data_IF_881548961641
#
_entry.id   IF_881548961641
#
_cell.length_a   1.000
_cell.length_b   1.000
_cell.length_c   1.000
_cell.angle_alpha   90.00
_cell.angle_beta   90.00
_cell.angle_gamma   90.00
#
_symmetry.space_group_name_H-M   'P 1'
#
loop_
_entity.id
_entity.type
_entity.pdbx_description
1 polymer ?
#
# COMPACT_ATOMS: atom_id res chain seq x y z
N UNK A 1 53.98 8.71 27.78
CA UNK A 1 53.16 8.81 26.55
C UNK A 1 51.95 8.00 27.32
N UNK A 2 51.28 9.05 27.53
CA UNK A 2 49.71 9.13 28.53
C UNK A 2 48.61 8.18 27.44
N UNK A 3 48.22 6.76 27.45
CA UNK A 3 47.34 6.44 27.29
C UNK A 3 45.78 6.73 27.87
N UNK A 4 44.83 7.92 26.27
CA UNK A 4 43.98 8.13 26.62
C UNK A 4 42.90 6.88 26.71
N UNK A 5 42.32 6.48 27.96
CA UNK A 5 41.22 5.51 27.84
C UNK A 5 39.65 6.32 27.10
N UNK A 6 39.31 6.24 25.97
CA UNK A 6 38.13 7.08 25.41
C UNK A 6 37.03 6.16 26.39
N UNK A 7 36.26 6.62 27.18
CA UNK A 7 35.31 6.02 27.77
C UNK A 7 33.99 6.26 26.70
N UNK A 8 33.32 5.37 26.99
CA UNK A 8 32.64 5.25 25.99
C UNK A 8 31.43 6.29 26.47
N UNK A 9 30.42 6.95 26.49
CA UNK A 9 29.47 7.91 26.46
C UNK A 9 28.09 6.89 26.93
N UNK A 10 28.05 6.15 28.33
CA UNK A 10 27.09 5.54 28.44
C UNK A 10 25.57 6.76 27.46
N UNK A 11 25.08 6.12 26.89
CA UNK A 11 23.50 6.71 26.46
C UNK A 11 22.62 5.63 27.19
N UNK A 12 22.04 6.74 27.90
CA UNK A 12 21.13 6.12 28.71
C UNK A 12 19.72 4.80 28.01
N UNK A 13 20.18 3.98 28.91
CA UNK A 13 19.32 2.62 28.25
C UNK A 13 17.50 3.03 28.65
N UNK A 14 16.80 3.87 28.02
CA UNK A 14 15.57 3.97 28.20
C UNK A 14 14.47 4.96 27.43
N UNK A 15 13.83 4.57 26.85
CA UNK A 15 12.60 4.61 25.77
C UNK A 15 13.08 5.10 24.69
N UNK A 16 13.07 3.96 23.74
CA UNK A 16 12.46 3.76 22.52
C UNK A 16 11.24 4.14 22.86
N UNK A 17 10.94 5.22 22.33
CA UNK A 17 9.32 5.72 22.38
C UNK A 17 9.41 5.39 20.91
N UNK A 18 8.80 4.26 20.71
CA UNK A 18 8.59 3.57 19.00
C UNK A 18 7.59 4.81 18.44
N UNK A 19 8.49 5.31 17.37
CA UNK A 19 7.93 6.67 16.97
C UNK A 19 7.34 5.80 15.80
N UNK A 20 5.62 6.39 16.26
CA UNK A 20 4.42 6.06 15.51
C UNK A 20 5.02 5.62 13.66
N UNK A 21 5.52 4.24 13.16
CA UNK A 21 5.70 3.59 12.52
C UNK A 21 4.89 4.41 10.78
N UNK A 22 4.82 4.72 10.24
CA UNK A 22 4.21 5.13 9.13
C UNK A 22 4.11 4.02 8.12
N UNK A 23 2.71 3.96 7.74
CA UNK A 23 2.49 2.66 6.79
C UNK A 23 2.58 3.11 5.63
N UNK A 24 3.54 2.69 4.46
CA UNK A 24 3.88 3.12 3.22
C UNK A 24 3.18 1.34 2.44
N UNK A 25 2.60 1.64 1.21
CA UNK A 25 1.65 0.81 0.88
C UNK A 25 2.34 1.18 -1.10
N UNK A 26 2.89 0.19 -1.49
CA UNK A 26 3.24 0.55 -2.74
C UNK A 26 2.36 -0.97 -3.76
N UNK A 27 2.54 -1.17 -4.96
CA UNK A 27 2.11 -1.61 -5.75
C UNK A 27 2.54 -0.91 -7.29
N UNK A 28 2.55 -1.81 -8.32
CA UNK A 28 2.66 -1.72 -10.11
C UNK A 28 0.89 -1.80 -10.57
N UNK A 29 0.62 -0.82 -11.41
CA UNK A 29 -0.61 -1.24 -12.38
C UNK A 29 -0.12 -1.36 -13.75
N UNK A 30 -0.15 -2.02 -14.58
CA UNK A 30 0.06 -2.43 -15.77
C UNK A 30 -0.96 -2.02 -16.60
N UNK A 31 -1.33 -1.98 -17.74
CA UNK A 31 -2.08 -2.13 -19.10
C UNK A 31 -1.98 -3.23 -19.79
N UNK A 32 -3.05 -4.14 -19.88
CA UNK A 32 -2.71 -5.28 -21.01
C UNK A 32 -3.69 -4.95 -22.36
N UNK A 33 -2.92 -4.93 -23.42
CA UNK A 33 -3.28 -4.70 -24.37
C UNK A 33 -3.14 -5.86 -25.28
N UNK A 34 -4.04 -6.79 -25.76
CA UNK A 34 -3.55 -7.87 -26.32
C UNK A 34 -2.49 -8.99 -25.39
N UNK A 35 -1.29 -9.17 -26.30
CA UNK A 35 -0.31 -9.96 -25.31
C UNK A 35 0.74 -9.36 -24.87
N UNK A 36 0.92 -7.70 -24.87
CA UNK A 36 1.42 -6.69 -24.46
C UNK A 36 1.01 -6.22 -22.90
N UNK A 37 2.11 -5.47 -22.41
CA UNK A 37 2.07 -4.83 -20.90
C UNK A 37 2.77 -3.36 -21.16
N UNK A 38 1.91 -2.65 -20.41
CA UNK A 38 2.84 -1.33 -20.42
C UNK A 38 2.20 -0.82 -19.02
N UNK A 39 3.61 -0.02 -18.27
CA UNK A 39 3.05 0.68 -17.18
C UNK A 39 1.86 2.11 -17.25
N UNK A 40 1.03 2.01 -16.21
CA UNK A 40 -0.16 2.65 -16.76
C UNK A 40 0.11 4.12 -15.45
N UNK A 41 1.14 5.09 -16.31
CA UNK A 41 0.86 6.13 -15.79
C UNK A 41 -0.36 7.48 -15.27
N UNK A 42 -0.62 7.43 -14.28
CA UNK A 42 -1.57 8.29 -13.74
C UNK A 42 -2.68 7.21 -13.05
N UNK A 43 -2.32 6.13 -13.47
CA UNK A 43 -3.80 4.97 -12.53
C UNK A 43 -3.63 5.10 -11.14
N UNK A 44 -4.61 4.64 -10.47
CA UNK A 44 -4.86 5.38 -9.20
C UNK A 44 -5.10 4.04 -8.05
N UNK A 45 -4.90 3.47 -6.78
CA UNK A 45 -5.71 2.48 -6.31
C UNK A 45 -5.88 2.92 -5.25
N UNK A 46 -7.21 2.22 -4.84
CA UNK A 46 -7.38 2.70 -2.87
C UNK A 46 -7.27 1.55 -2.37
N UNK A 47 -6.86 1.81 -1.11
CA UNK A 47 -6.37 1.19 0.12
C UNK A 47 -7.69 1.60 0.86
N UNK A 48 -8.50 0.20 1.24
CA UNK A 48 -8.97 0.16 2.14
C UNK A 48 -8.80 -0.79 3.61
N UNK A 49 -9.28 0.09 4.78
CA UNK A 49 -8.76 -0.75 6.18
C UNK A 49 -9.51 -1.35 7.03
N UNK A 50 -9.53 -2.11 7.39
CA UNK A 50 -10.37 -2.59 8.68
C UNK A 50 -9.93 -2.40 10.16
N UNK A 51 -9.95 -1.38 10.94
CA UNK A 51 -9.39 -1.51 12.13
C UNK A 51 -10.50 -2.08 13.26
N UNK A 52 -9.72 -2.30 14.56
CA UNK A 52 -10.42 -2.48 15.80
C UNK A 52 -9.78 -1.11 16.57
N UNK A 53 -11.18 -1.06 17.53
CA UNK A 53 -11.56 -0.24 18.59
C UNK A 53 -10.82 -0.78 20.12
N UNK A 54 -10.32 0.37 20.91
CA UNK A 54 -9.94 -0.08 22.25
C UNK A 54 -10.54 -1.19 22.87
N UNK A 55 -11.36 -1.78 22.58
CA UNK A 55 -12.49 -2.74 22.90
C UNK A 55 -12.40 -4.11 22.48
N UNK A 56 -11.71 -4.28 20.79
CA UNK A 56 -11.13 -4.64 20.28
C UNK A 56 -12.63 -5.00 19.49
N UNK A 57 -13.24 -4.29 19.01
CA UNK A 57 -14.62 -4.20 17.96
C UNK A 57 -13.93 -4.02 16.91
N UNK A 58 -14.38 -4.42 15.55
CA UNK A 58 -14.10 -3.85 14.23
C UNK A 58 -14.85 -2.61 14.47
N UNK A 59 -14.42 -1.79 13.37
CA UNK A 59 -14.57 -0.32 13.00
C UNK A 59 -15.64 -0.23 11.99
N UNK A 60 -16.09 1.27 11.52
CA UNK A 60 -16.19 0.88 10.11
C UNK A 60 -15.05 0.85 9.30
N UNK A 61 -15.48 0.22 7.88
CA UNK A 61 -14.27 0.06 7.13
C UNK A 61 -13.59 1.69 6.74
N UNK A 62 -12.39 2.36 6.09
CA UNK A 62 -12.25 3.58 5.74
C UNK A 62 -11.11 3.37 4.27
N UNK A 63 -11.23 4.18 3.90
CA UNK A 63 -10.49 4.20 2.21
C UNK A 63 -9.26 5.51 2.25
N UNK A 64 -8.08 5.08 1.65
CA UNK A 64 -7.48 6.12 1.11
C UNK A 64 -6.94 6.17 -0.41
N UNK A 65 -6.78 7.06 -1.17
CA UNK A 65 -6.25 6.95 -2.35
C UNK A 65 -5.19 7.01 -2.59
N UNK A 66 -4.47 6.04 -3.34
CA UNK A 66 -3.15 6.45 -3.87
C UNK A 66 -2.60 7.91 -4.82
N UNK A 67 -1.14 8.20 -4.77
CA UNK A 67 -1.18 9.42 -6.00
C UNK A 67 -1.22 8.03 -6.63
N UNK A 68 -1.43 9.10 -8.47
CA UNK A 68 -1.23 8.58 -9.75
C UNK A 68 0.33 8.15 -9.76
N UNK A 69 0.15 6.75 -10.51
CA UNK A 69 0.62 6.25 -10.89
C UNK A 69 2.28 6.92 -11.30
N UNK A 70 3.27 6.43 -11.04
CA UNK A 70 4.40 7.08 -12.01
C UNK A 70 4.81 6.49 -13.41
N UNK A 71 5.82 7.50 -13.90
CA UNK A 71 5.99 6.76 -15.53
C UNK A 71 6.18 5.22 -15.62
N UNK A 72 6.97 4.39 -14.62
CA UNK A 72 7.14 3.07 -14.58
C UNK A 72 5.92 2.37 -14.11
N UNK A 73 4.58 3.14 -13.82
CA UNK A 73 3.52 2.66 -13.40
C UNK A 73 3.11 2.29 -12.13
N UNK A 74 4.48 2.76 -10.85
CA UNK A 74 4.29 2.60 -9.65
C UNK A 74 2.97 3.37 -8.70
N UNK A 75 2.30 3.14 -7.90
CA UNK A 75 1.86 3.68 -7.35
C UNK A 75 2.40 3.66 -5.75
N UNK A 76 2.52 4.64 -5.05
CA UNK A 76 2.70 5.05 -3.60
C UNK A 76 1.57 5.71 -2.83
N UNK A 77 0.81 5.11 -1.83
CA UNK A 77 0.40 5.91 -0.63
C UNK A 77 0.73 5.88 0.20
N UNK A 78 0.23 6.54 1.76
CA UNK A 78 1.33 6.56 2.95
C UNK A 78 -0.25 6.64 4.29
N UNK A 79 -0.11 5.83 5.07
CA UNK A 79 -1.04 6.43 6.03
C UNK A 79 -0.15 6.49 7.24
N UNK A 80 -0.82 7.93 8.02
CA UNK A 80 -0.19 8.13 8.78
C UNK A 80 -0.79 7.62 10.61
N UNK A 81 -0.24 7.46 11.23
CA UNK A 81 -0.70 6.69 13.07
C UNK A 81 -1.27 7.53 13.82
N UNK A 82 -0.57 8.93 12.90
CA UNK A 82 -1.76 10.31 13.70
C UNK A 82 -2.76 10.83 12.86
N UNK A 83 -3.09 10.14 11.84
CA UNK A 83 -4.30 10.25 10.82
C UNK A 83 -5.60 10.12 11.95
N UNK A 84 -6.50 10.94 11.52
CA UNK A 84 -8.33 10.44 12.73
C UNK A 84 -8.47 9.51 11.89
N UNK A 85 -8.41 9.08 10.65
CA UNK A 85 -8.91 8.01 10.35
C UNK A 85 -8.47 6.44 11.43
N UNK A 86 -7.07 6.58 11.92
CA UNK A 86 -6.49 5.53 12.74
C UNK A 86 -6.31 6.09 14.28
N UNK A 87 -6.40 7.76 14.51
CA UNK A 87 -6.31 7.64 16.11
C UNK A 87 -7.19 6.91 16.73
N UNK A 88 -6.30 6.32 17.61
CA UNK A 88 -6.86 5.42 18.92
C UNK A 88 -7.50 4.47 18.27
N UNK A 89 -6.95 3.84 17.21
CA UNK A 89 -7.56 2.37 16.31
C UNK A 89 -6.12 1.69 16.05
N UNK A 90 -6.58 0.57 16.04
CA UNK A 90 -5.44 -0.39 15.57
C UNK A 90 -6.35 -1.10 14.38
N UNK A 91 -5.12 -1.09 13.12
CA UNK A 91 -5.12 -1.79 12.03
C UNK A 91 -5.65 -3.26 11.97
N UNK A 92 -6.77 -3.79 11.69
CA UNK A 92 -6.20 -5.22 11.47
C UNK A 92 -6.13 -5.61 10.32
N UNK A 93 -6.71 -4.96 9.34
CA UNK A 93 -6.38 -5.74 7.68
C UNK A 93 -6.65 -4.71 6.50
N UNK A 94 -5.56 -4.42 5.70
CA UNK A 94 -5.73 -3.56 4.74
C UNK A 94 -5.80 -4.44 3.56
N UNK A 95 -6.32 -4.13 2.43
CA UNK A 95 -6.71 -4.46 1.17
C UNK A 95 -6.68 -2.94 0.15
N UNK A 96 -5.66 -3.57 -0.97
CA UNK A 96 -5.21 -2.20 -2.46
C UNK A 96 -6.12 -2.94 -3.39
N UNK A 97 -6.81 -2.03 -3.95
CA UNK A 97 -7.93 -2.39 -5.55
C UNK A 97 -7.43 -1.24 -6.37
N UNK A 98 -7.59 -1.76 -7.74
CA UNK A 98 -7.89 -0.94 -8.99
C UNK A 98 -9.01 0.00 -8.53
N UNK A 99 -8.66 1.24 -8.79
CA UNK A 99 -9.66 2.23 -8.13
C UNK A 99 -9.59 3.04 -9.70
N UNK A 100 -8.73 3.79 -10.37
CA UNK A 100 -9.22 4.49 -11.88
C UNK A 100 -7.99 4.79 -12.56
N UNK A 101 -8.35 4.18 -13.95
CA UNK A 101 -7.45 4.50 -15.07
C UNK A 101 -7.49 5.88 -15.79
N UNK A 102 -6.59 6.47 -16.24
CA UNK A 102 -6.56 7.57 -16.69
C UNK A 102 -6.48 7.31 -18.50
N UNK A 103 -6.38 5.96 -19.07
CA UNK A 103 -6.76 6.29 -20.29
C UNK A 103 -8.10 5.17 -21.13
N UNK A 104 -8.66 5.24 -21.67
CA UNK A 104 -9.86 5.05 -22.20
C UNK A 104 -9.74 4.04 -22.70
N UNK A 105 -8.63 3.81 -23.95
CA UNK A 105 -8.37 2.50 -24.19
C UNK A 105 -8.00 1.16 -23.15
N UNK A 106 -7.81 1.50 -21.46
CA UNK A 106 -7.28 1.21 -20.56
C UNK A 106 -8.04 1.19 -19.44
N UNK A 107 -9.30 0.36 -20.27
CA UNK A 107 -9.97 0.84 -18.32
C UNK A 107 -10.82 -0.20 -17.23
N UNK A 108 -10.55 -1.23 -18.43
CA UNK A 108 -11.34 -2.20 -17.84
C UNK A 108 -10.69 -3.13 -16.86
N UNK A 109 -10.59 -2.88 -15.28
CA UNK A 109 -10.06 -3.46 -14.32
C UNK A 109 -10.02 -5.03 -14.38
N UNK A 110 -9.24 -5.57 -14.16
CA UNK A 110 -9.19 -7.19 -13.78
C UNK A 110 -8.97 -7.91 -13.03
N UNK A 111 -9.32 -8.95 -12.23
CA UNK A 111 -9.15 -9.55 -10.81
C UNK A 111 -7.71 -10.36 -10.61
N UNK A 112 -6.68 -9.91 -11.57
CA UNK A 112 -5.25 -10.58 -11.55
C UNK A 112 -5.14 -9.50 -10.53
N UNK A 113 -3.95 -10.59 -9.54
CA UNK A 113 -3.67 -10.67 -8.29
C UNK A 113 -4.45 -9.86 -7.26
N UNK A 114 -5.59 -10.16 -7.49
CA UNK A 114 -6.57 -9.31 -6.52
C UNK A 114 -7.20 -7.92 -6.73
N UNK A 115 -7.07 -7.42 -8.22
CA UNK A 115 -7.50 -6.11 -8.23
C UNK A 115 -8.17 -5.75 -8.22
N UNK A 116 -9.68 -6.09 -8.02
CA UNK A 116 -10.98 -5.63 -8.33
C UNK A 116 -11.22 -6.53 -6.55
N UNK A 117 -11.14 -7.87 -5.81
CA UNK A 117 -11.42 -8.26 -4.85
C UNK A 117 -10.35 -7.72 -3.88
N UNK A 118 -9.32 -7.71 -3.84
CA UNK A 118 -8.74 -6.37 -2.84
C UNK A 118 -7.49 -7.35 -2.70
N UNK A 119 -5.88 -6.83 -2.92
CA UNK A 119 -4.54 -7.49 -2.79
C UNK A 119 -4.58 -7.29 -1.52
N UNK A 120 -4.51 -8.54 -0.71
CA UNK A 120 -4.13 -7.88 0.82
C UNK A 120 -3.02 -7.71 1.05
N UNK A 121 -2.64 -7.14 2.14
CA UNK A 121 -1.30 -6.34 2.42
C UNK A 121 -0.53 -7.12 3.66
N UNK A 122 0.13 -8.23 3.75
CA UNK A 122 0.36 -9.28 4.42
C UNK A 122 1.58 -9.55 5.00
N UNK A 123 2.34 -9.01 4.30
CA UNK A 123 3.84 -8.67 4.77
C UNK A 123 4.72 -7.31 4.18
N UNK A 124 5.81 -7.24 5.00
CA UNK A 124 6.19 -5.80 4.93
C UNK A 124 7.88 -5.81 4.61
N UNK A 125 8.59 -4.82 4.65
CA UNK A 125 9.62 -4.33 4.73
C UNK A 125 9.76 -3.55 5.92
N UNK A 126 10.69 -3.23 6.57
CA UNK A 126 11.08 -1.71 7.55
C UNK A 126 12.36 -1.12 6.67
N UNK A 127 11.55 -0.12 6.81
CA UNK A 127 12.44 1.69 6.31
C UNK A 127 12.88 2.15 7.24
N UNK A 128 13.84 1.59 8.21
CA UNK A 128 13.96 2.70 9.14
C UNK A 128 14.37 3.89 8.97
N UNK A 129 15.42 4.25 8.04
CA UNK A 129 15.69 5.55 7.77
C UNK A 129 14.41 6.43 7.28
N UNK A 130 12.80 5.62 7.19
CA UNK A 130 11.81 6.42 6.80
C UNK A 130 10.96 6.42 8.02
N UNK A 131 11.34 5.56 9.09
CA UNK A 131 10.72 5.11 10.11
C UNK A 131 9.21 4.68 9.22
N UNK A 132 8.98 3.74 8.62
CA UNK A 132 8.20 3.46 7.80
C UNK A 132 7.93 2.07 7.91
N UNK A 133 6.91 0.94 7.99
CA UNK A 133 6.48 -0.41 7.14
C UNK A 133 6.11 -0.09 5.72
N UNK A 134 6.85 -0.55 5.04
CA UNK A 134 6.48 -0.75 3.68
C UNK A 134 5.60 -1.89 3.17
N UNK A 135 4.48 -1.76 2.76
CA UNK A 135 3.97 -3.14 1.97
C UNK A 135 4.01 -3.02 0.86
N UNK A 136 3.99 -4.26 -0.17
CA UNK A 136 3.91 -4.40 -1.48
C UNK A 136 2.76 -5.11 -1.88
N UNK A 137 2.00 -4.96 -2.79
CA UNK A 137 0.95 -5.70 -3.53
C UNK A 137 1.40 -5.92 -4.81
N UNK A 138 0.87 -7.42 -5.28
CA UNK A 138 1.01 -7.60 -6.31
C UNK A 138 0.69 -6.79 -7.70
N UNK A 139 1.52 -6.79 -8.89
CA UNK A 139 0.67 -5.41 -10.08
C UNK A 139 -0.62 -5.97 -10.15
N UNK A 140 -1.03 -4.67 -10.57
CA UNK A 140 -2.77 -4.84 -11.21
C UNK A 140 -2.56 -4.15 -12.03
N UNK A 141 -3.72 -4.94 -13.14
CA UNK A 141 -4.05 -4.75 -14.86
C UNK A 141 -5.08 -4.37 -14.76
N UNK A 142 -5.61 -2.85 -15.73
CA UNK A 142 -6.26 -2.92 -16.62
C UNK A 142 -6.22 -3.85 -17.56
N UNK A 143 -7.50 -3.36 -18.54
CA UNK A 143 -7.61 -4.04 -20.13
C UNK A 143 -7.83 -3.14 -21.22
N UNK A 144 -8.00 -3.23 -22.29
CA UNK A 144 -8.96 -2.60 -23.20
C UNK A 144 -10.23 -3.80 -23.69
N UNK A 145 -9.80 -4.92 -23.25
CA UNK A 145 -11.58 -5.52 -23.68
C UNK A 145 -12.41 -5.54 -22.13
N UNK A 146 -13.43 -5.68 -22.55
CA UNK A 146 -14.58 -6.09 -21.68
C UNK A 146 -14.57 -7.59 -21.89
N UNK A 147 -14.47 -8.00 -20.39
CA UNK A 147 -14.06 -9.55 -20.36
C UNK A 147 -15.57 -10.07 -20.74
N UNK A 148 -15.09 -10.76 -21.76
CA UNK A 148 -16.36 -11.71 -22.52
C UNK A 148 -16.72 -12.99 -21.46
N UNK A 149 -18.09 -12.64 -21.06
CA UNK A 149 -18.50 -13.63 -19.98
C UNK A 149 -18.48 -15.02 -20.60
N UNK A 150 -17.76 -16.26 -20.26
CA UNK A 150 -18.03 -17.04 -21.62
C UNK A 150 -19.33 -17.77 -21.36
N UNK A 151 -19.78 -17.53 -23.03
CA UNK A 151 -20.91 -18.34 -23.53
C UNK A 151 -20.97 -19.98 -22.98
N UNK A 152 -21.81 -20.18 -22.14
CA UNK A 152 -21.61 -21.71 -21.81
C UNK A 152 -22.62 -22.42 -23.24
N UNK A 153 -22.31 -22.69 -23.88
CA UNK A 153 -22.64 -24.05 -24.10
C UNK A 153 -23.09 -25.38 -23.95
#
# INVERSE_FOLDING_TARGET
MTSTHYEKPNLPEGKDELLPTIFGIQGLVLCKSGSQYFPLKGAVARITCVAVDENGYETAPFSILSNGCDGNGYFFATLSPYSSLVENKKIKECKAFLDYSPLDTCKVPTDVNHGISGGLLSSYRVLNEKNMKLYSVGPFFYTSETQSVPNGY
#
